data_IF_604050981223
#
_entry.id   IF_604050981223
#
_cell.length_a   1.000
_cell.length_b   1.000
_cell.length_c   1.000
_cell.angle_alpha   90.00
_cell.angle_beta   90.00
_cell.angle_gamma   90.00
#
_symmetry.space_group_name_H-M   'P 1'
#
loop_
_entity.id
_entity.type
_entity.pdbx_description
1 polymer ?
#
# COMPACT_ATOMS: atom_id res chain seq x y z
N UNK A 1 60.36 27.69 -15.74
CA UNK A 1 58.75 27.98 -15.23
C UNK A 1 58.32 26.63 -16.48
N UNK A 2 58.44 25.42 -15.96
CA UNK A 2 57.59 24.26 -16.86
C UNK A 2 57.41 23.10 -15.77
N UNK A 3 56.37 23.31 -14.65
CA UNK A 3 56.53 22.42 -13.61
C UNK A 3 54.06 22.63 -13.61
N UNK A 4 53.95 23.83 -14.14
CA UNK A 4 52.24 23.87 -14.23
C UNK A 4 51.71 23.04 -15.56
N UNK A 5 51.92 21.97 -16.45
CA UNK A 5 51.46 21.88 -17.39
C UNK A 5 51.46 19.64 -16.91
N UNK A 6 51.52 19.26 -15.47
CA UNK A 6 51.34 18.08 -15.74
C UNK A 6 49.77 17.91 -14.52
N UNK A 7 49.51 19.14 -14.11
CA UNK A 7 48.62 18.89 -12.91
C UNK A 7 46.75 18.69 -13.58
N UNK A 8 47.11 19.49 -14.81
CA UNK A 8 45.67 19.59 -15.25
C UNK A 8 45.37 18.47 -16.53
N UNK A 9 45.99 17.30 -15.98
CA UNK A 9 45.64 15.76 -16.70
C UNK A 9 45.37 14.65 -16.08
N UNK A 10 45.56 14.77 -14.47
CA UNK A 10 45.47 13.87 -13.59
C UNK A 10 44.06 13.98 -13.26
N UNK A 11 43.46 14.86 -13.15
CA UNK A 11 41.85 15.71 -12.71
C UNK A 11 41.15 15.05 -13.95
N UNK A 12 41.37 15.21 -14.79
CA UNK A 12 40.21 14.66 -15.62
C UNK A 12 39.83 13.12 -16.01
N UNK A 13 40.75 12.41 -15.07
CA UNK A 13 40.65 10.28 -15.10
C UNK A 13 39.66 10.46 -14.15
N UNK A 14 39.96 10.59 -12.99
CA UNK A 14 39.82 10.79 -11.51
C UNK A 14 38.13 11.08 -11.68
N UNK A 15 37.44 12.19 -12.10
CA UNK A 15 36.06 12.65 -12.13
C UNK A 15 35.22 11.51 -13.07
N UNK A 16 35.94 10.82 -14.55
CA UNK A 16 34.74 9.76 -14.95
C UNK A 16 34.90 8.27 -14.52
N UNK A 17 35.80 8.32 -13.60
CA UNK A 17 35.79 6.84 -13.06
C UNK A 17 34.42 7.10 -11.47
N UNK A 18 34.14 7.82 -11.21
CA UNK A 18 33.06 8.01 -10.05
C UNK A 18 31.91 8.05 -10.26
N UNK A 19 31.37 8.78 -11.74
CA UNK A 19 29.97 8.40 -12.08
C UNK A 19 30.08 6.97 -12.87
N UNK A 20 30.54 6.29 -13.19
CA UNK A 20 30.05 5.10 -13.38
C UNK A 20 30.04 4.11 -12.24
N UNK A 21 30.72 4.59 -11.51
CA UNK A 21 30.12 3.07 -10.34
C UNK A 21 28.96 3.89 -9.54
N UNK A 22 28.14 5.11 -9.73
CA UNK A 22 27.17 5.34 -9.09
C UNK A 22 26.18 5.36 -9.71
N UNK A 23 26.02 4.67 -11.33
CA UNK A 23 24.85 4.23 -12.05
C UNK A 23 24.56 2.78 -11.43
N UNK A 24 25.76 2.11 -11.48
CA UNK A 24 25.41 0.40 -11.39
C UNK A 24 25.35 0.33 -10.21
N UNK A 25 25.24 1.35 -8.61
CA UNK A 25 24.08 0.85 -7.60
C UNK A 25 23.39 2.10 -7.29
N UNK A 26 22.40 2.90 -8.01
CA UNK A 26 21.14 3.10 -7.93
C UNK A 26 20.12 2.19 -8.75
N UNK A 27 20.02 1.06 -8.61
CA UNK A 27 18.93 0.57 -9.56
C UNK A 27 18.25 0.25 -7.99
N UNK A 28 17.78 0.37 -7.22
CA UNK A 28 16.85 0.38 -5.72
C UNK A 28 15.27 0.79 -6.51
N UNK A 29 14.97 -0.05 -6.58
CA UNK A 29 13.65 -0.42 -7.06
C UNK A 29 12.82 0.43 -6.40
N UNK A 30 12.32 1.49 -7.22
CA UNK A 30 11.36 2.54 -6.61
C UNK A 30 9.88 1.83 -6.62
N UNK A 31 9.76 1.12 -7.60
CA UNK A 31 8.68 0.35 -7.58
C UNK A 31 7.95 -0.51 -6.11
N UNK A 32 9.25 -1.36 -5.68
CA UNK A 32 9.42 -1.84 -5.00
C UNK A 32 9.16 -1.05 -3.47
N UNK A 33 8.98 0.00 -2.98
CA UNK A 33 8.97 1.16 -2.35
C UNK A 33 7.49 1.30 -1.99
N UNK A 34 7.46 1.81 -3.37
CA UNK A 34 5.98 2.74 -3.67
C UNK A 34 4.59 1.08 -3.31
N UNK A 35 4.85 -0.21 -3.38
CA UNK A 35 4.36 -0.88 -3.16
C UNK A 35 4.41 -1.32 -1.58
N UNK A 36 5.05 -0.79 -1.19
CA UNK A 36 4.87 -1.09 0.77
C UNK A 36 4.05 -0.13 1.22
N UNK A 37 3.93 1.74 1.07
CA UNK A 37 3.84 2.56 1.37
C UNK A 37 2.20 2.33 1.38
N UNK A 38 1.57 1.87 0.34
CA UNK A 38 0.00 2.13 0.31
C UNK A 38 -0.60 0.39 1.64
N UNK A 39 0.21 -0.21 1.69
CA UNK A 39 -0.21 -1.21 2.47
C UNK A 39 -0.16 -0.71 4.29
N UNK A 40 1.21 0.06 4.69
CA UNK A 40 1.46 1.12 5.31
C UNK A 40 0.32 1.98 5.70
N UNK A 41 -0.25 2.74 5.11
CA UNK A 41 -1.49 3.60 5.09
C UNK A 41 -2.63 3.00 5.38
N UNK A 42 -2.84 1.81 4.60
CA UNK A 42 -4.17 0.74 5.22
C UNK A 42 -3.98 0.52 6.44
N UNK A 43 -2.87 0.16 6.69
CA UNK A 43 -2.64 -0.12 8.63
C UNK A 43 -3.06 0.59 9.70
N UNK A 44 -2.77 1.95 8.95
CA UNK A 44 -2.54 3.11 9.78
C UNK A 44 -4.13 3.39 9.74
N UNK A 45 -4.65 3.19 8.62
CA UNK A 45 -6.10 3.55 8.39
C UNK A 45 -7.08 3.04 9.40
N UNK A 46 -6.68 1.30 9.56
CA UNK A 46 -7.30 0.54 10.69
C UNK A 46 -7.56 1.22 12.30
N UNK A 47 -5.91 1.53 12.69
CA UNK A 47 -5.25 1.59 13.65
C UNK A 47 -5.96 2.92 14.00
N UNK A 48 -6.31 4.08 12.95
CA UNK A 48 -7.40 5.11 13.61
C UNK A 48 -8.61 5.01 13.38
N UNK A 49 -9.19 4.00 13.08
CA UNK A 49 -10.27 3.88 13.43
C UNK A 49 -10.80 2.87 14.42
N UNK A 50 -10.00 2.25 14.94
CA UNK A 50 -9.95 0.94 16.12
C UNK A 50 -9.44 2.51 16.91
N UNK A 51 -9.13 3.29 17.06
CA UNK A 51 -8.65 4.19 18.10
C UNK A 51 -10.07 5.40 17.81
N UNK A 52 -10.83 5.16 17.49
CA UNK A 52 -12.06 6.02 17.30
C UNK A 52 -13.37 5.44 17.52
N UNK A 53 -13.39 3.76 17.97
CA UNK A 53 -14.32 2.96 18.19
C UNK A 53 -13.93 2.65 19.80
N UNK A 54 -12.83 3.36 19.99
CA UNK A 54 -12.83 3.15 22.13
C UNK A 54 -12.45 2.06 22.05
N UNK A 55 -13.06 1.16 23.85
CA UNK A 55 -12.46 0.00 23.99
C UNK A 55 -12.90 -1.48 23.56
N UNK A 56 -13.62 -1.02 22.39
CA UNK A 56 -13.70 -2.17 21.14
C UNK A 56 -12.49 -3.00 20.69
N UNK A 57 -11.28 -2.26 21.26
CA UNK A 57 -10.01 -2.51 20.66
C UNK A 57 -9.66 -3.98 20.05
N UNK A 58 -10.06 -4.64 20.35
CA UNK A 58 -10.15 -6.56 19.92
C UNK A 58 -10.78 -6.33 18.39
N UNK A 59 -11.94 -5.60 18.16
CA UNK A 59 -12.85 -6.13 17.07
C UNK A 59 -11.88 -5.76 15.51
N UNK A 60 -10.76 -5.35 15.47
CA UNK A 60 -10.27 -4.93 14.47
C UNK A 60 -8.81 -5.58 14.45
N UNK A 61 -8.52 -6.72 15.62
CA UNK A 61 -7.66 -7.62 15.42
C UNK A 61 -7.35 -8.34 14.16
N UNK A 62 -8.48 -9.06 13.69
CA UNK A 62 -8.30 -9.60 12.22
C UNK A 62 -8.55 -9.03 11.08
N UNK A 63 -9.09 -7.87 11.11
CA UNK A 63 -8.34 -6.64 9.63
C UNK A 63 -7.10 -6.39 9.62
N UNK A 64 -5.95 -6.39 11.17
CA UNK A 64 -4.92 -6.69 11.00
C UNK A 64 -3.93 -7.87 10.92
N UNK A 65 -4.71 -8.56 11.24
CA UNK A 65 -3.76 -9.30 10.88
C UNK A 65 -4.12 -10.60 9.29
N UNK A 66 -5.14 -9.97 8.76
CA UNK A 66 -5.51 -10.03 7.35
C UNK A 66 -4.43 -9.67 6.51
N UNK A 67 -3.61 -7.48 6.96
CA UNK A 67 -2.91 -7.35 6.53
C UNK A 67 -1.65 -7.46 6.70
N UNK A 68 -1.37 -8.32 7.78
CA UNK A 68 -0.15 -8.94 8.04
C UNK A 68 0.12 -9.86 6.95
N UNK A 69 -0.90 -10.94 6.12
CA UNK A 69 -0.88 -11.66 5.60
C UNK A 69 -0.42 -11.02 3.85
N UNK A 70 -1.42 -10.20 3.60
CA UNK A 70 -0.99 -8.90 2.84
C UNK A 70 0.35 -8.94 2.27
N UNK A 71 1.21 -8.32 3.85
CA UNK A 71 2.43 -7.75 3.45
C UNK A 71 3.48 -9.58 3.18
N UNK A 72 3.29 -10.75 4.48
CA UNK A 72 3.77 -11.62 3.83
C UNK A 72 3.93 -11.70 2.55
N UNK A 73 2.81 -12.17 1.54
CA UNK A 73 2.59 -12.24 -0.05
C UNK A 73 3.28 -11.31 -0.65
N UNK A 74 3.58 -9.82 -0.49
CA UNK A 74 3.93 -8.91 -1.18
C UNK A 74 5.37 -9.10 -1.21
N UNK A 75 6.03 -9.48 0.27
CA UNK A 75 7.69 -9.52 0.59
C UNK A 75 8.18 -10.72 -0.04
N UNK A 76 7.08 -12.03 -0.90
CA UNK A 76 7.52 -13.17 -1.54
C UNK A 76 7.22 -12.75 -2.80
N UNK A 77 6.51 -11.67 -3.00
CA UNK A 77 6.15 -11.67 -4.55
C UNK A 77 5.48 -12.52 -4.97
N UNK A 78 4.07 -12.80 -4.28
CA UNK A 78 3.14 -13.73 -4.94
C UNK A 78 2.14 -12.39 -5.25
N UNK A 79 2.08 -12.02 -6.01
CA UNK A 79 1.32 -11.01 -6.45
C UNK A 79 -0.54 -11.82 -6.88
N UNK A 80 -0.76 -12.95 -7.44
CA UNK A 80 -1.89 -13.52 -6.82
C UNK A 80 -2.34 -14.25 -5.61
N UNK A 81 -1.96 -14.14 -4.62
CA UNK A 81 -2.00 -14.48 -3.41
C UNK A 81 -2.00 -12.79 -2.32
N UNK A 82 -1.52 -12.01 -3.00
CA UNK A 82 -1.67 -10.74 -2.51
C UNK A 82 -3.35 -10.21 -3.38
N UNK A 83 -3.21 -10.52 -4.05
CA UNK A 83 -4.72 -10.34 -4.55
C UNK A 83 -6.00 -10.89 -3.98
N UNK A 84 -5.99 -12.34 -3.79
CA UNK A 84 -6.91 -13.17 -2.82
C UNK A 84 -6.89 -12.39 -1.61
N UNK A 85 -5.92 -12.19 -0.64
CA UNK A 85 -5.70 -11.67 0.37
C UNK A 85 -6.36 -10.29 0.76
N UNK A 86 -6.43 -9.64 0.07
CA UNK A 86 -7.03 -8.18 -0.39
C UNK A 86 -8.24 -8.49 -0.64
N UNK A 87 -8.81 -8.96 -1.22
CA UNK A 87 -10.39 -9.16 -1.43
C UNK A 87 -11.03 -9.88 -0.63
N UNK A 88 -9.89 -10.66 0.36
CA UNK A 88 -10.56 -11.63 1.56
C UNK A 88 -10.77 -9.97 2.18
N UNK A 89 -9.56 -9.49 2.59
CA UNK A 89 -10.02 -7.91 3.72
C UNK A 89 -11.21 -7.04 3.52
N UNK A 90 -11.65 -6.92 2.20
CA UNK A 90 -12.70 -6.20 1.88
C UNK A 90 -14.01 -6.90 1.85
N UNK A 91 -13.95 -7.99 1.81
CA UNK A 91 -15.45 -9.27 2.34
C UNK A 91 -15.56 -8.80 3.97
N UNK A 92 -14.47 -9.17 4.52
CA UNK A 92 -14.33 -8.82 5.97
C UNK A 92 -15.21 -7.30 6.69
N UNK A 93 -14.46 -6.32 5.86
CA UNK A 93 -15.08 -4.90 5.91
C UNK A 93 -16.56 -5.14 5.35
N UNK A 94 -17.32 -5.82 4.06
CA UNK A 94 -18.51 -5.47 3.87
C UNK A 94 -19.48 -6.29 4.89
N UNK A 95 -18.95 -7.49 5.35
CA UNK A 95 -19.20 -8.16 6.49
C UNK A 95 -19.49 -7.93 7.64
N UNK A 96 -19.09 -6.75 7.59
CA UNK A 96 -18.40 -5.74 9.00
C UNK A 96 -18.29 -7.17 10.60
N UNK A 97 -16.86 -8.41 9.94
CA UNK A 97 -16.82 -8.96 10.54
C UNK A 97 -16.20 -8.39 11.90
N UNK A 98 -16.44 -9.64 13.19
CA UNK A 98 -16.38 -8.85 14.62
C UNK A 98 -17.61 -8.08 15.10
N UNK A 99 -18.25 -6.82 13.95
CA UNK A 99 -19.35 -6.27 14.10
C UNK A 99 -18.42 -4.66 14.94
N UNK A 100 -17.85 -4.52 14.16
CA UNK A 100 -17.33 -3.08 13.47
C UNK A 100 -18.01 -1.94 13.14
N UNK A 101 -18.34 -0.66 13.67
CA UNK A 101 -19.43 0.05 13.01
C UNK A 101 -19.47 -0.01 11.74
N UNK A 102 -21.03 0.47 11.49
CA UNK A 102 -21.07 0.53 9.87
C UNK A 102 -20.03 1.73 9.23
N UNK A 103 -19.91 2.54 9.84
CA UNK A 103 -19.11 3.70 9.34
C UNK A 103 -17.71 3.42 9.11
N UNK A 104 -17.08 3.15 10.08
CA UNK A 104 -15.62 2.55 9.96
C UNK A 104 -15.56 1.31 9.04
N UNK A 105 -16.45 0.58 8.90
CA UNK A 105 -16.24 -0.33 7.92
C UNK A 105 -16.09 0.36 6.14
N UNK A 106 -17.36 1.42 6.29
CA UNK A 106 -17.55 1.78 5.08
C UNK A 106 -16.20 3.14 4.52
N UNK A 107 -15.78 3.57 5.41
CA UNK A 107 -14.48 4.43 5.48
C UNK A 107 -13.29 3.90 5.20
N UNK A 108 -13.07 2.10 5.87
CA UNK A 108 -12.04 1.59 5.25
C UNK A 108 -12.45 0.51 4.14
N UNK A 109 -13.18 0.26 3.55
CA UNK A 109 -13.43 0.42 2.37
C UNK A 109 -13.16 0.77 1.10
N UNK A 110 -13.58 2.38 1.46
CA UNK A 110 -13.49 3.49 0.43
C UNK A 110 -11.97 3.59 0.37
N UNK A 111 -11.89 3.80 1.49
CA UNK A 111 -9.96 4.22 1.50
C UNK A 111 -9.38 3.23 0.79
N UNK A 112 -9.74 1.96 0.91
CA UNK A 112 -8.72 0.76 0.08
C UNK A 112 -9.01 1.20 -1.75
N UNK A 113 -10.19 1.85 -1.50
CA UNK A 113 -9.93 2.11 -3.88
C UNK A 113 -9.19 3.46 -3.89
N UNK A 114 -8.69 4.49 -2.71
CA UNK A 114 -7.84 5.36 -2.92
C UNK A 114 -6.79 4.89 -2.74
N UNK A 115 -5.70 3.94 -2.22
CA UNK A 115 -4.61 3.65 -1.34
C UNK A 115 -3.82 2.41 -2.52
N UNK A 116 -5.12 0.82 -2.52
CA UNK A 116 -4.73 0.03 -3.02
C UNK A 116 -4.37 0.35 -4.39
N UNK A 117 -3.12 -0.41 -5.15
CA UNK A 117 -3.03 -0.52 -6.15
C UNK A 117 -4.49 -1.82 -7.13
N UNK A 118 -5.10 -0.97 -7.95
CA UNK A 118 -6.11 -1.68 -8.94
C UNK A 118 -5.71 -2.89 -9.25
N UNK A 119 -4.55 -3.68 -9.69
CA UNK A 119 -4.05 -5.05 -9.77
C UNK A 119 -4.46 -5.93 -8.55
N UNK A 120 -4.82 -5.20 -7.29
CA UNK A 120 -4.68 -6.07 -6.29
C UNK A 120 -5.85 -6.33 -5.50
N UNK A 121 -7.38 -5.72 -5.65
CA UNK A 121 -7.86 -5.61 -5.81
C UNK A 121 -9.70 -5.70 -6.74
N UNK A 122 -10.54 -6.18 -6.57
CA UNK A 122 -11.69 -6.19 -7.66
C UNK A 122 -12.59 -5.10 -7.66
N UNK A 123 -11.78 -4.06 -8.63
CA UNK A 123 -12.43 -2.45 -8.80
C UNK A 123 -13.70 -2.66 -8.72
N UNK A 124 -14.58 -3.71 -9.90
CA UNK A 124 -15.97 -3.65 -10.01
C UNK A 124 -17.21 -3.53 -8.71
N UNK A 125 -16.04 -4.19 -7.37
CA UNK A 125 -17.02 -4.17 -6.28
C UNK A 125 -17.36 -2.65 -5.77
N UNK A 126 -16.87 -1.46 -5.81
CA UNK A 126 -16.81 -0.38 -5.32
C UNK A 126 -18.09 -0.04 -6.37
N UNK A 127 -18.03 -0.01 -7.40
CA UNK A 127 -19.15 0.42 -8.37
C UNK A 127 -20.02 0.02 -8.25
N UNK A 128 -20.39 -1.32 -7.94
CA UNK A 128 -21.21 -2.42 -7.76
C UNK A 128 -22.19 -1.73 -6.15
N UNK A 129 -21.13 -1.12 -5.42
CA UNK A 129 -21.74 -0.37 -3.66
C UNK A 129 -22.32 1.03 -4.00
N UNK A 130 -21.30 1.10 -4.86
CA UNK A 130 -22.15 3.09 -5.68
C UNK A 130 -23.80 3.26 -5.60
N UNK A 131 -23.60 1.68 -6.76
CA UNK A 131 -24.75 1.86 -7.31
C UNK A 131 -25.70 1.57 -6.11
N UNK A 132 -25.58 0.94 -5.77
CA UNK A 132 -27.02 0.03 -4.41
C UNK A 132 -27.18 1.56 -3.32
N UNK A 133 -26.06 2.70 -3.11
CA UNK A 133 -26.14 3.71 -2.80
C UNK A 133 -26.75 4.72 -3.60
N UNK A 134 -26.51 4.77 -4.29
CA UNK A 134 -27.65 5.34 -5.51
C UNK A 134 -28.83 5.08 -5.85
N UNK A 135 -29.01 4.31 -5.62
CA UNK A 135 -30.45 3.54 -5.92
C UNK A 135 -31.81 3.97 -4.90
N UNK A 136 -30.73 4.27 -2.92
CA UNK A 136 -31.49 4.25 -1.84
C UNK A 136 -32.09 2.99 -1.19
N UNK A 137 -32.57 3.11 0.01
CA UNK A 137 -33.42 1.72 0.15
C UNK A 137 -34.74 2.11 -0.11
N UNK A 138 -35.39 0.90 -0.80
CA UNK A 138 -36.78 0.59 -1.31
C UNK A 138 -37.70 1.58 -0.20
N UNK A 139 -37.89 2.68 -0.33
CA UNK A 139 -39.21 3.24 0.58
C UNK A 139 -39.95 2.57 1.13
N UNK A 140 -40.12 1.48 2.47
CA UNK A 140 -40.84 0.99 3.74
C UNK A 140 -42.24 2.08 3.38
#
# INVERSE_FOLDING_TARGET
MRISYDITRTMARGLLLTCVILLLAGGWSTAAAIEQDWLDAMVQAVLVEQAKEGASGNLFAPYLGQLTMVRAHLISGESEAVYRAMNRFMEMLQTREQGISAEAADRLFDYCYLVTPAQYHDVSRHLNRLSRQQVGPPSA
#
